data_IF_513623343136
#
_entry.id   IF_513623343136
#
_cell.length_a   1.000
_cell.length_b   1.000
_cell.length_c   1.000
_cell.angle_alpha   90.00
_cell.angle_beta   90.00
_cell.angle_gamma   90.00
#
_symmetry.space_group_name_H-M   'P 1'
#
loop_
_entity.id
_entity.type
_entity.pdbx_description
1 polymer ?
#
# COMPACT_ATOMS: atom_id res chain seq x y z
N UNK A 1 -4.69 -11.08 25.26
CA UNK A 1 -4.20 -10.01 25.54
C UNK A 1 -2.45 -9.65 24.33
N UNK A 2 -2.69 -8.88 23.73
CA UNK A 2 -1.51 -8.61 23.08
C UNK A 2 -1.48 -7.45 23.36
N UNK A 3 0.19 -7.00 24.02
CA UNK A 3 0.94 -5.62 23.92
C UNK A 3 1.68 -5.45 23.51
N UNK A 4 1.67 -4.52 22.68
CA UNK A 4 2.94 -4.05 21.78
C UNK A 4 4.18 -3.30 21.86
N UNK A 5 5.43 -3.56 22.78
CA UNK A 5 6.31 -3.03 22.86
C UNK A 5 6.36 -1.87 21.66
N UNK A 6 6.63 -0.73 22.07
CA UNK A 6 7.12 0.33 21.30
C UNK A 6 8.73 0.47 21.11
N UNK A 7 9.43 0.01 22.09
CA UNK A 7 10.70 0.38 22.21
C UNK A 7 11.74 -0.68 21.39
N UNK A 8 11.16 -1.41 20.99
CA UNK A 8 11.62 -2.34 19.86
C UNK A 8 11.17 -2.34 17.91
N UNK A 9 11.75 -1.74 16.73
CA UNK A 9 11.11 -2.34 15.80
C UNK A 9 10.83 -3.63 15.73
N UNK A 10 9.36 -3.64 15.61
CA UNK A 10 9.04 -4.87 15.49
C UNK A 10 9.74 -6.02 14.35
N UNK A 11 10.44 -6.93 14.95
CA UNK A 11 10.59 -7.88 14.10
C UNK A 11 9.29 -8.48 13.38
N UNK A 12 8.82 -7.73 12.42
CA UNK A 12 8.01 -8.72 11.59
C UNK A 12 7.90 -8.97 10.54
N UNK A 13 8.54 -10.10 10.48
CA UNK A 13 8.45 -10.97 8.63
C UNK A 13 7.15 -10.85 8.76
N UNK A 14 7.09 -10.05 7.42
CA UNK A 14 5.50 -9.66 7.11
C UNK A 14 4.82 -10.99 6.65
N UNK A 15 4.10 -11.63 7.79
CA UNK A 15 2.78 -12.60 7.74
C UNK A 15 1.78 -12.58 8.03
N UNK A 16 1.10 -11.81 7.39
CA UNK A 16 -0.63 -11.83 8.06
C UNK A 16 -1.13 -10.56 7.66
N UNK A 17 -1.52 -10.31 6.21
CA UNK A 17 -3.32 -9.71 6.26
C UNK A 17 -3.26 -8.14 6.75
N UNK A 18 -2.53 -7.85 7.45
CA UNK A 18 -3.07 -6.47 8.27
C UNK A 18 -2.70 -5.35 6.90
N UNK A 19 -3.14 -4.64 7.01
CA UNK A 19 -3.59 -3.63 5.67
C UNK A 19 -2.63 -2.05 6.31
N UNK A 20 -1.37 -2.60 6.91
CA UNK A 20 -0.56 -1.67 7.21
C UNK A 20 0.94 -1.91 7.27
N UNK A 21 1.75 -0.63 6.98
CA UNK A 21 3.23 -1.07 7.14
C UNK A 21 3.75 0.16 7.79
N UNK A 22 5.47 -0.18 8.25
CA UNK A 22 6.06 0.48 8.81
C UNK A 22 7.23 1.82 7.87
N UNK A 23 6.74 2.94 8.10
CA UNK A 23 8.04 3.15 7.16
C UNK A 23 9.62 3.13 7.82
N UNK A 24 10.93 3.03 6.80
CA UNK A 24 11.56 2.57 6.69
C UNK A 24 12.68 2.83 8.18
N UNK A 25 12.20 4.38 8.37
CA UNK A 25 12.58 5.46 9.63
C UNK A 25 12.11 4.68 10.98
N UNK A 26 10.92 3.72 10.75
CA UNK A 26 9.93 3.56 12.14
C UNK A 26 9.02 5.06 12.41
N UNK A 27 9.15 6.43 11.94
CA UNK A 27 8.55 7.51 12.57
C UNK A 27 7.19 7.33 12.19
N UNK A 28 6.83 6.64 10.88
CA UNK A 28 5.34 6.51 10.39
C UNK A 28 4.88 5.10 10.23
N UNK A 29 3.49 4.44 10.52
CA UNK A 29 2.30 3.56 10.05
C UNK A 29 1.63 3.96 9.36
N UNK A 30 1.63 3.47 7.87
CA UNK A 30 1.04 3.68 6.94
C UNK A 30 -0.80 2.23 7.38
N UNK A 31 -1.90 2.50 7.08
CA UNK A 31 -2.52 1.93 6.71
C UNK A 31 -3.35 2.11 5.65
N UNK A 32 -4.33 1.16 5.27
CA UNK A 32 -5.72 1.59 4.05
C UNK A 32 -6.76 1.63 4.82
N UNK A 33 -7.35 2.47 4.55
CA UNK A 33 -9.05 3.24 5.36
C UNK A 33 -9.75 3.02 4.57
N UNK A 34 -11.11 2.73 4.73
CA UNK A 34 -12.34 3.23 3.29
C UNK A 34 -12.26 4.70 3.58
N UNK A 35 -12.40 4.89 2.09
CA UNK A 35 -12.55 6.44 1.81
C UNK A 35 -14.86 6.91 1.85
N UNK A 36 -14.92 7.82 2.38
CA UNK A 36 -16.64 7.64 2.86
C UNK A 36 -17.49 8.01 1.38
N UNK A 37 -17.25 7.49 0.90
CA UNK A 37 -17.97 7.55 -0.71
C UNK A 37 -18.41 6.77 -1.14
N UNK A 38 -17.34 5.95 -1.79
CA UNK A 38 -17.79 4.15 -2.55
C UNK A 38 -16.54 3.64 -2.20
N UNK A 39 -16.05 2.33 -2.55
CA UNK A 39 -15.55 0.93 -2.13
C UNK A 39 -14.12 1.30 -2.44
N UNK A 40 -13.62 3.06 -2.24
CA UNK A 40 -12.15 3.58 -2.79
C UNK A 40 -11.37 3.78 -1.37
N UNK A 41 -10.32 2.98 -1.17
CA UNK A 41 -9.33 3.09 0.10
C UNK A 41 -8.45 4.31 -0.25
N UNK A 42 -8.46 5.20 0.74
CA UNK A 42 -6.93 5.82 0.95
C UNK A 42 -5.82 5.22 1.59
N UNK A 43 -4.83 5.72 1.18
CA UNK A 43 -3.41 5.40 2.29
C UNK A 43 -3.72 6.37 3.25
N UNK A 44 -3.31 6.42 4.60
CA UNK A 44 -3.47 7.02 5.69
C UNK A 44 -2.25 6.92 6.57
N UNK A 45 -1.40 7.89 7.07
CA UNK A 45 -0.53 7.27 8.22
C UNK A 45 -0.13 8.28 9.18
N UNK A 46 -0.09 7.46 10.53
CA UNK A 46 0.22 8.35 11.92
C UNK A 46 1.69 7.67 11.93
N UNK A 47 1.86 9.37 12.64
CA UNK A 47 3.24 9.00 13.66
C UNK A 47 3.17 7.97 14.51
N UNK A 48 4.78 7.41 14.89
CA UNK A 48 4.90 6.26 15.83
C UNK A 48 4.86 6.90 17.31
N UNK A 49 5.02 7.71 17.67
CA UNK A 49 4.49 9.00 18.95
C UNK A 49 3.03 9.03 19.40
N UNK A 50 1.80 8.89 17.91
CA UNK A 50 0.86 9.27 18.10
C UNK A 50 0.63 10.80 17.40
N UNK A 51 -0.58 10.78 17.33
CA UNK A 51 -1.09 12.25 16.87
C UNK A 51 -2.05 11.90 15.46
N UNK A 52 -2.28 13.49 14.70
CA UNK A 52 -3.29 13.13 13.94
C UNK A 52 -2.80 12.45 12.34
N UNK A 53 -4.20 11.55 12.09
CA UNK A 53 -3.78 10.95 11.15
C UNK A 53 -3.42 11.60 9.74
N UNK A 54 -3.17 11.31 9.11
CA UNK A 54 -2.88 12.57 7.84
C UNK A 54 -2.98 11.26 6.59
N UNK A 55 -3.72 11.67 5.48
CA UNK A 55 -4.08 11.04 4.14
C UNK A 55 -2.68 11.28 3.32
N UNK A 56 -2.29 10.36 2.70
CA UNK A 56 -1.47 10.27 1.64
C UNK A 56 -1.87 10.01 0.21
N UNK A 57 -2.77 9.25 0.13
CA UNK A 57 -3.54 9.62 -1.12
C UNK A 57 -4.61 10.17 -1.18
N UNK A 58 -4.99 10.82 -2.26
CA UNK A 58 -6.43 11.01 -2.58
C UNK A 58 -7.11 11.23 -4.42
N UNK A 59 -5.96 10.90 -5.13
CA UNK A 59 -6.49 10.00 -6.60
C UNK A 59 -5.03 9.62 -7.09
N UNK A 60 -5.23 8.31 -7.71
CA UNK A 60 -6.10 7.66 -7.87
C UNK A 60 -6.46 6.84 -6.66
N UNK A 61 -7.58 6.49 -6.18
CA UNK A 61 -8.23 5.69 -5.23
C UNK A 61 -7.82 4.24 -5.17
N UNK A 62 -7.06 3.70 -3.67
CA UNK A 62 -6.47 2.32 -3.69
C UNK A 62 -7.58 1.77 -3.49
N UNK A 63 -7.20 0.63 -4.50
CA UNK A 63 -7.77 -0.65 -4.08
C UNK A 63 -8.22 -1.66 -2.87
N UNK A 64 -9.02 -2.08 -2.24
CA UNK A 64 -9.02 -3.10 -1.28
C UNK A 64 -7.79 -3.75 -0.84
N UNK A 65 -7.64 -3.95 0.42
CA UNK A 65 -5.83 -4.80 0.52
C UNK A 65 -4.87 -4.30 -0.21
N UNK A 66 -4.53 -3.65 -1.43
CA UNK A 66 -3.44 -3.56 -2.05
C UNK A 66 -2.69 -2.17 -1.97
N UNK A 67 -2.08 -2.57 -1.05
CA UNK A 67 -1.17 -1.23 -0.39
C UNK A 67 0.12 -2.10 0.59
N UNK A 68 1.16 -1.27 0.43
CA UNK A 68 2.58 -1.58 1.03
C UNK A 68 3.84 -0.81 1.09
N UNK A 69 3.77 -0.06 2.03
CA UNK A 69 4.96 0.74 2.55
C UNK A 69 6.42 -0.09 2.83
N UNK A 70 7.33 0.31 1.57
CA UNK A 70 9.14 -0.09 1.31
C UNK A 70 9.39 -0.32 3.10
N UNK A 71 10.21 -1.28 3.05
CA UNK A 71 10.75 -1.63 4.31
C UNK A 71 11.77 -0.45 4.40
N UNK A 72 12.58 -0.27 3.26
CA UNK A 72 13.64 0.56 3.14
C UNK A 72 13.80 2.03 2.65
N UNK A 73 12.74 2.21 1.77
CA UNK A 73 12.64 3.22 1.38
C UNK A 73 11.73 4.21 1.57
N UNK A 74 11.61 5.69 1.22
CA UNK A 74 10.06 6.23 2.12
C UNK A 74 8.62 6.15 0.91
N UNK A 75 8.97 4.75 0.57
CA UNK A 75 7.71 5.03 -0.54
C UNK A 75 6.70 4.07 -0.97
N UNK A 76 5.27 4.09 -0.89
CA UNK A 76 3.93 3.18 -0.98
C UNK A 76 3.72 2.61 -2.00
N UNK A 77 3.71 1.11 -2.53
CA UNK A 77 3.56 0.50 -3.48
C UNK A 77 2.09 0.52 -3.21
N UNK A 78 1.14 0.55 -4.36
CA UNK A 78 -0.55 0.40 -4.48
C UNK A 78 -0.78 -0.25 -5.64
N UNK A 79 -2.39 -0.89 -5.34
CA UNK A 79 -2.94 -0.77 -6.64
C UNK A 79 -4.28 -0.29 -6.81
N UNK A 80 -4.13 0.66 -8.05
CA UNK A 80 -5.67 1.69 -8.01
C UNK A 80 -6.21 1.45 -9.59
N UNK A 81 -7.33 2.04 -9.61
CA UNK A 81 -7.99 1.95 -10.33
C UNK A 81 -7.56 3.37 -11.53
N UNK A 82 -6.75 2.82 -12.95
CA UNK A 82 -7.08 4.05 -13.92
C UNK A 82 -7.97 4.55 -14.60
N UNK A 83 -7.88 5.08 -15.86
CA UNK A 83 -9.35 5.80 -16.62
C UNK A 83 -9.96 4.47 -17.06
N UNK A 84 -8.75 3.47 -17.68
CA UNK A 84 -9.03 2.31 -18.49
C UNK A 84 -8.51 0.76 -18.38
N UNK A 85 -7.88 1.02 -16.90
CA UNK A 85 -7.05 0.03 -16.68
C UNK A 85 -6.52 -0.16 -14.81
N UNK A 86 -6.08 -1.07 -14.53
CA UNK A 86 -5.70 -1.15 -13.25
C UNK A 86 -4.05 -0.60 -13.39
N UNK A 87 -3.53 -0.12 -12.47
CA UNK A 87 -2.42 -0.46 -12.26
C UNK A 87 -1.40 -0.28 -11.19
N UNK A 88 -0.08 -0.70 -10.77
CA UNK A 88 0.29 -0.65 -9.87
C UNK A 88 1.28 0.77 -9.50
N UNK A 89 1.31 1.08 -8.72
CA UNK A 89 1.74 2.66 -8.64
C UNK A 89 2.43 3.24 -7.40
N UNK A 90 2.85 3.86 -7.15
CA UNK A 90 4.78 3.92 -6.35
C UNK A 90 4.48 5.32 -6.10
N UNK A 91 4.35 5.74 -4.52
CA UNK A 91 4.02 7.40 -3.94
C UNK A 91 4.91 7.33 -3.15
N UNK A 92 5.77 8.25 -3.04
CA UNK A 92 7.64 8.88 -2.48
C UNK A 92 6.96 9.68 -1.71
N UNK A 93 6.61 9.50 0.16
CA UNK A 93 6.06 9.84 0.70
C UNK A 93 6.38 11.19 1.43
N UNK A 94 8.08 11.95 1.13
CA UNK A 94 8.37 12.34 1.30
C UNK A 94 8.11 13.89 0.04
N UNK A 95 8.05 13.12 -0.99
CA UNK A 95 7.62 14.50 -2.10
C UNK A 95 6.03 14.45 -2.10
N UNK A 96 5.51 13.46 -2.18
CA UNK A 96 3.96 13.03 -2.84
C UNK A 96 4.05 12.76 -4.26
N UNK A 97 5.05 12.62 -4.42
CA UNK A 97 5.52 12.40 -5.94
C UNK A 97 4.85 10.85 -6.25
N UNK A 98 3.93 10.70 -7.34
CA UNK A 98 3.04 9.99 -7.48
C UNK A 98 3.99 9.65 -9.04
N UNK A 99 4.49 7.67 -9.19
CA UNK A 99 5.09 7.34 -10.61
C UNK A 99 3.97 6.00 -10.72
N UNK A 100 3.88 5.53 -12.11
CA UNK A 100 3.33 4.88 -12.55
C UNK A 100 4.40 3.67 -12.69
N UNK A 101 4.12 2.40 -11.91
CA UNK A 101 5.49 1.47 -12.52
C UNK A 101 4.87 -0.13 -13.25
N UNK A 102 3.75 0.24 -13.03
CA UNK A 102 2.89 -0.92 -14.57
C UNK A 102 1.14 -1.09 -14.43
N UNK A 103 0.88 -0.78 -15.71
CA UNK A 103 -0.64 -1.03 -16.31
C UNK A 103 -0.84 -2.04 -16.52
N UNK A 104 -1.93 -2.27 -16.20
CA UNK A 104 -2.67 -3.86 -17.00
C UNK A 104 -3.10 -4.02 -18.13
N UNK A 105 -3.44 -5.22 -19.05
CA UNK A 105 -4.70 -4.67 -19.91
C UNK A 105 -5.99 -4.75 -19.05
N UNK A 106 -7.12 -3.96 -19.84
CA UNK A 106 -8.61 -4.48 -19.36
C UNK A 106 -8.84 -5.17 -18.61
N UNK A 107 -8.73 -6.86 -19.23
CA UNK A 107 -8.73 -7.70 -18.86
C UNK A 107 -8.28 -8.49 -16.96
N UNK A 108 -6.88 -7.23 -17.01
CA UNK A 108 -6.23 -8.51 -16.32
C UNK A 108 -6.46 -7.63 -14.56
N UNK A 109 -6.54 -8.03 -13.48
CA UNK A 109 -6.24 -7.23 -12.41
C UNK A 109 -5.17 -7.45 -11.47
N UNK A 110 -4.55 -6.37 -10.58
CA UNK A 110 -3.17 -6.26 -10.20
C UNK A 110 -3.75 -6.29 -8.23
N UNK A 111 -3.52 -7.29 -7.66
CA UNK A 111 -3.89 -7.22 -6.45
C UNK A 111 -2.86 -7.47 -5.53
N UNK A 112 -2.67 -7.16 -4.49
CA UNK A 112 -1.54 -7.37 -2.79
C UNK A 112 -0.86 -6.95 -3.64
N UNK A 113 0.16 -5.92 -4.13
CA UNK A 113 1.31 -5.37 -3.90
C UNK A 113 1.90 -6.09 -2.47
N UNK A 114 3.14 -6.41 -2.66
CA UNK A 114 4.00 -6.68 -1.15
C UNK A 114 5.74 -6.37 -1.53
N UNK A 115 6.27 -5.81 -1.05
CA UNK A 115 7.55 -5.28 -1.02
C UNK A 115 8.40 -6.44 -0.59
N UNK A 116 9.43 -7.10 -0.76
CA UNK A 116 10.18 -7.72 -0.49
C UNK A 116 11.52 -7.02 0.61
N UNK A 117 11.66 -7.98 1.70
CA UNK A 117 12.61 -7.45 3.01
C UNK A 117 13.85 -5.91 2.61
N UNK A 118 14.35 -6.62 1.50
CA UNK A 118 15.35 -5.42 1.07
C UNK A 118 15.10 -4.34 -0.17
N UNK A 119 13.35 -4.19 0.06
CA UNK A 119 13.17 -3.45 -1.12
C UNK A 119 13.09 -3.38 -2.53
N UNK A 120 14.18 -4.03 -2.83
CA UNK A 120 14.30 -4.10 -4.17
C UNK A 120 13.09 -4.90 -5.59
N UNK A 121 12.47 -5.59 -4.83
CA UNK A 121 10.93 -6.70 -5.38
C UNK A 121 9.95 -5.82 -4.88
N UNK A 122 9.03 -6.20 -5.60
CA UNK A 122 7.26 -5.85 -5.43
C UNK A 122 7.33 -7.21 -6.42
N UNK A 123 6.80 -7.87 -5.91
CA UNK A 123 5.48 -9.15 -5.69
C UNK A 123 4.13 -8.65 -5.77
N UNK A 124 3.21 -9.41 -6.71
CA UNK A 124 2.10 -8.45 -7.09
C UNK A 124 1.39 -10.24 -7.28
N UNK A 125 -0.03 -10.59 -7.22
CA UNK A 125 -1.21 -11.26 -7.70
C UNK A 125 -1.67 -10.66 -9.28
N UNK A 126 -1.62 -11.30 -10.27
CA UNK A 126 -2.62 -10.74 -11.14
C UNK A 126 -3.08 -11.89 -12.07
N UNK A 127 -4.11 -11.72 -12.53
CA UNK A 127 -4.85 -12.99 -13.37
C UNK A 127 -5.91 -11.87 -13.76
N UNK A 128 -6.22 -12.33 -15.22
CA UNK A 128 -7.17 -12.23 -16.35
C UNK A 128 -8.80 -12.93 -15.86
N UNK A 129 -9.47 -11.76 -15.88
CA UNK A 129 -10.54 -12.30 -15.47
C UNK A 129 -11.08 -13.73 -17.06
N UNK A 130 -10.78 -15.18 -16.42
CA UNK A 130 -11.50 -16.04 -17.45
C UNK A 130 -13.07 -15.94 -17.13
N UNK A 131 -13.39 -15.16 -18.27
CA UNK A 131 -14.94 -15.46 -18.71
C UNK A 131 -14.68 -16.47 -19.46
N UNK A 132 -14.56 -17.53 -19.00
CA UNK A 132 -14.99 -19.00 -19.61
C UNK A 132 -16.45 -18.84 -20.05
N UNK A 133 -16.65 -18.57 -21.28
CA UNK A 133 -17.65 -19.66 -22.36
C UNK A 133 -17.37 -20.83 -21.91
#
# INVERSE_FOLDING_TARGET
TASIDASQPPNLLAAGGASGAWSADGTWFAFAKDGCLTDDYDIYAVRSEGGAIVRLTDSPHVLKESAGWSPVANQIAYSALLEDSQGLLLLDANTMELRTLLTSTRDFHIHGPRWSPDGRYISFSGGGGHGAC
#
